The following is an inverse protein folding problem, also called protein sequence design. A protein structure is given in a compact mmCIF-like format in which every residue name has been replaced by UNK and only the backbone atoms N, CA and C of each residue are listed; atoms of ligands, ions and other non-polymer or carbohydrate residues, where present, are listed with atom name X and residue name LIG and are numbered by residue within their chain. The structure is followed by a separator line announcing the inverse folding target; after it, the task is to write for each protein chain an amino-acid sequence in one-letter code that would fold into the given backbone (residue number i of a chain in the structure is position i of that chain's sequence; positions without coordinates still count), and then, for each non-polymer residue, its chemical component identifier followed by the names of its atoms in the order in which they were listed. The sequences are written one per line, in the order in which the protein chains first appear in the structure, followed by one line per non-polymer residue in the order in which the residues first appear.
data_IF_463910725896
#
_entry.id   IF_463910725896
#
_cell.length_a   1.000
_cell.length_b   1.000
_cell.length_c   1.000
_cell.angle_alpha   90.00
_cell.angle_beta   90.00
_cell.angle_gamma   90.00
#
_symmetry.space_group_name_H-M   'P 1'
#
loop_
_entity.id
_entity.type
_entity.pdbx_description
1 polymer ?
#
# COMPACT_ATOMS: atom_id res chain seq x y z
N UNK A 1 -17.25 -6.41 -51.23
CA UNK A 1 -17.04 -7.21 -50.16
C UNK A 1 -15.77 -6.59 -49.81
N UNK A 2 -15.88 -6.42 -48.51
CA UNK A 2 -14.51 -5.20 -47.48
C UNK A 2 -14.05 -6.94 -46.71
N UNK A 3 -13.22 -7.67 -47.01
CA UNK A 3 -11.78 -8.63 -46.24
C UNK A 3 -11.96 -7.47 -45.13
N UNK A 4 -12.30 -8.08 -44.05
CA UNK A 4 -11.98 -7.45 -42.36
C UNK A 4 -10.79 -7.47 -42.43
N UNK A 5 -10.19 -6.39 -42.73
CA UNK A 5 -8.44 -5.73 -42.25
C UNK A 5 -8.29 -6.57 -40.84
N UNK A 6 -8.80 -7.10 -40.02
CA UNK A 6 -8.38 -7.49 -38.62
C UNK A 6 -9.10 -8.82 -38.21
N UNK A 7 -9.28 -9.92 -39.16
CA UNK A 7 -9.39 -10.80 -39.03
C UNK A 7 -8.60 -12.12 -39.00
N UNK A 8 -8.55 -13.03 -37.37
CA UNK A 8 -7.42 -13.76 -37.10
C UNK A 8 -6.24 -14.54 -38.60
N UNK A 9 -5.22 -14.34 -38.32
CA UNK A 9 -4.41 -15.25 -39.69
C UNK A 9 -5.42 -16.88 -39.39
N UNK A 10 -5.20 -17.74 -40.48
CA UNK A 10 -5.11 -19.08 -40.79
C UNK A 10 -5.04 -19.80 -39.75
N UNK A 11 -5.56 -20.74 -38.60
CA UNK A 11 -4.77 -22.02 -37.75
C UNK A 11 -3.56 -22.15 -38.04
N UNK A 12 -3.13 -22.88 -39.38
CA UNK A 12 -1.96 -23.55 -39.77
C UNK A 12 -1.09 -22.64 -40.23
N UNK A 13 -1.16 -20.97 -40.03
CA UNK A 13 -0.19 -20.12 -40.45
C UNK A 13 0.61 -19.69 -38.75
N UNK A 14 0.11 -19.70 -37.39
CA UNK A 14 -0.05 -19.10 -36.41
C UNK A 14 0.14 -19.85 -35.30
N UNK A 15 0.00 -21.34 -35.42
CA UNK A 15 0.38 -22.60 -34.21
C UNK A 15 1.58 -23.08 -34.41
N UNK A 16 2.14 -22.79 -32.94
CA UNK A 16 1.03 -22.57 -31.69
C UNK A 16 0.40 -21.57 -31.05
N UNK A 17 0.95 -20.71 -31.12
CA UNK A 17 0.19 -19.26 -30.50
C UNK A 17 -1.68 -19.34 -31.03
N UNK A 18 -2.03 -18.70 -30.43
CA UNK A 18 -3.24 -18.37 -30.45
C UNK A 18 -3.87 -16.72 -30.10
N UNK A 19 -4.66 -17.14 -31.18
CA UNK A 19 -5.47 -15.85 -32.07
C UNK A 19 -6.31 -15.43 -31.55
N UNK A 20 -7.34 -13.99 -31.36
CA UNK A 20 -8.29 -13.32 -31.00
C UNK A 20 -8.49 -12.23 -31.63
N UNK A 21 -9.54 -12.31 -31.92
CA UNK A 21 -10.44 -10.76 -32.46
C UNK A 21 -10.80 -10.15 -31.50
N UNK A 22 -10.47 -8.57 -31.22
CA UNK A 22 -11.19 -7.87 -30.57
C UNK A 22 -11.57 -7.04 -30.95
N UNK A 23 -12.01 -6.13 -30.21
CA UNK A 23 -12.80 -4.60 -31.03
C UNK A 23 -11.96 -3.80 -31.10
N UNK A 24 -10.68 -3.67 -30.56
CA UNK A 24 -9.61 -2.62 -30.86
C UNK A 24 -8.40 -3.26 -32.16
N UNK A 25 -8.41 -4.76 -32.40
CA UNK A 25 -7.64 -5.72 -33.42
C UNK A 25 -7.09 -6.72 -33.00
N UNK A 26 -6.24 -7.22 -32.99
CA UNK A 26 -5.85 -8.35 -32.66
C UNK A 26 -4.91 -8.69 -31.62
N UNK A 27 -5.76 -9.63 -30.57
CA UNK A 27 -4.61 -10.28 -29.12
C UNK A 27 -4.01 -11.45 -30.20
N UNK A 28 -3.06 -11.35 -29.22
CA UNK A 28 -1.96 -13.24 -29.94
C UNK A 28 -1.24 -13.38 -28.62
N UNK A 29 -1.26 -14.36 -28.21
CA UNK A 29 -0.67 -15.24 -27.38
C UNK A 29 0.10 -16.24 -27.45
N UNK A 30 1.65 -16.52 -27.32
CA UNK A 30 1.96 -17.30 -27.59
C UNK A 30 2.76 -17.97 -26.37
N UNK A 31 2.44 -18.60 -26.11
CA UNK A 31 3.52 -19.68 -24.86
C UNK A 31 3.74 -20.85 -24.73
N UNK A 32 5.04 -20.83 -24.77
CA UNK A 32 5.99 -22.37 -24.08
C UNK A 32 6.41 -22.50 -25.91
N UNK A 33 6.84 -21.15 -26.87
CA UNK A 33 7.19 -21.12 -28.45
C UNK A 33 8.57 -20.72 -28.42
N UNK A 34 9.68 -21.82 -29.22
CA UNK A 34 11.02 -21.61 -29.35
C UNK A 34 10.84 -20.24 -30.40
N UNK A 35 12.18 -19.64 -30.04
CA UNK A 35 12.50 -18.39 -30.96
C UNK A 35 12.10 -18.53 -32.54
N UNK A 36 12.77 -19.63 -32.79
CA UNK A 36 12.66 -20.29 -34.33
C UNK A 36 11.14 -20.08 -35.12
N UNK A 37 10.31 -20.91 -34.38
CA UNK A 37 8.99 -20.61 -34.19
C UNK A 37 8.33 -19.64 -34.31
N UNK A 38 8.66 -18.77 -33.52
CA UNK A 38 7.95 -17.29 -33.20
C UNK A 38 8.60 -16.56 -34.64
N UNK A 39 9.87 -16.54 -34.87
CA UNK A 39 10.62 -15.73 -36.73
C UNK A 39 9.26 -16.38 -37.14
N UNK A 40 9.69 -17.48 -37.22
CA UNK A 40 8.42 -18.09 -38.62
C UNK A 40 7.28 -17.52 -38.78
N UNK A 41 6.38 -18.00 -37.48
CA UNK A 41 5.01 -17.37 -37.52
C UNK A 41 5.01 -15.97 -37.70
N UNK A 42 5.89 -15.04 -37.08
CA UNK A 42 5.53 -13.49 -37.56
C UNK A 42 6.27 -13.00 -39.14
N UNK A 43 7.49 -13.79 -39.89
CA UNK A 43 7.34 -13.15 -40.61
C UNK A 43 5.88 -14.07 -42.00
N UNK A 44 5.39 -15.46 -41.62
CA UNK A 44 4.09 -15.22 -42.10
C UNK A 44 2.91 -14.41 -42.68
N UNK A 45 3.13 -13.66 -41.30
CA UNK A 45 1.88 -13.11 -40.85
C UNK A 45 1.43 -11.82 -41.93
N UNK A 46 2.56 -11.42 -42.25
CA UNK A 46 1.82 -10.23 -43.49
C UNK A 46 1.46 -10.71 -44.85
N UNK A 47 1.67 -12.29 -45.48
CA UNK A 47 1.03 -12.62 -46.16
C UNK A 47 -0.58 -13.40 -46.46
N UNK A 48 -1.46 -12.81 -45.21
CA UNK A 48 -2.97 -13.39 -45.27
C UNK A 48 -4.02 -11.80 -45.73
N UNK A 49 -3.44 -11.55 -47.22
CA UNK A 49 -4.71 -11.69 -48.14
C UNK A 49 -4.09 -12.00 -49.79
N UNK A 50 -4.68 -12.59 -50.54
CA UNK A 50 -4.57 -12.95 -52.00
C UNK A 50 -3.02 -13.13 -52.83
N UNK A 51 -3.49 -14.16 -53.79
CA UNK A 51 -2.84 -14.97 -54.50
C UNK A 51 -2.54 -13.77 -55.56
N UNK A 52 -2.62 -12.48 -55.40
CA UNK A 52 -1.82 -11.50 -56.00
C UNK A 52 -0.23 -11.17 -56.15
N UNK A 53 0.48 -11.29 -57.36
CA UNK A 53 1.45 -11.14 -57.17
C UNK A 53 2.28 -9.60 -57.31
N UNK A 54 1.18 -8.73 -57.36
CA UNK A 54 1.42 -7.10 -56.78
C UNK A 54 2.11 -6.53 -55.62
N UNK A 55 3.67 -6.97 -55.42
CA UNK A 55 4.43 -6.06 -54.80
C UNK A 55 4.23 -4.83 -55.01
N UNK A 56 3.46 -4.39 -54.08
CA UNK A 56 3.92 -2.73 -53.62
C UNK A 56 2.83 -2.53 -52.42
N UNK A 57 3.37 -2.27 -51.12
CA UNK A 57 2.70 -2.36 -49.74
C UNK A 57 2.16 -3.35 -49.27
N UNK A 58 2.53 -4.12 -48.58
CA UNK A 58 1.92 -5.25 -47.38
C UNK A 58 1.58 -4.06 -46.38
N UNK A 59 0.62 -3.92 -46.36
CA UNK A 59 0.20 -3.30 -45.12
C UNK A 59 0.66 -4.29 -43.71
N UNK A 60 1.04 -3.85 -42.75
CA UNK A 60 1.54 -4.96 -41.32
C UNK A 60 0.46 -5.28 -40.40
N UNK A 61 0.50 -6.16 -40.39
CA UNK A 61 -0.86 -6.42 -39.37
C UNK A 61 -0.70 -6.09 -37.91
N UNK A 62 -2.13 -5.43 -37.78
CA UNK A 62 -1.63 -4.17 -36.34
C UNK A 62 -2.52 -5.51 -35.13
N UNK A 63 -1.37 -5.72 -33.90
CA UNK A 63 -1.51 -6.10 -33.35
C UNK A 63 -2.11 -5.64 -32.00
N UNK A 64 -3.16 -5.49 -31.49
CA UNK A 64 -3.54 -4.60 -29.98
C UNK A 64 -2.69 -5.25 -28.73
N UNK A 65 -2.69 -6.82 -28.43
CA UNK A 65 -1.90 -7.51 -27.81
C UNK A 65 -1.06 -8.46 -27.89
N UNK A 66 0.36 -8.13 -28.03
CA UNK A 66 1.43 -9.49 -28.38
C UNK A 66 1.77 -9.75 -27.01
N UNK A 67 1.03 -11.42 -26.88
CA UNK A 67 1.60 -12.11 -25.49
C UNK A 67 2.28 -12.95 -25.70
N UNK A 68 3.78 -13.04 -24.90
CA UNK A 68 4.78 -13.92 -24.63
C UNK A 68 5.05 -14.29 -23.84
N UNK A 69 4.64 -15.41 -23.26
CA UNK A 69 4.37 -15.97 -21.72
C UNK A 69 5.84 -17.61 -22.05
N UNK A 70 6.32 -17.48 -21.13
CA UNK A 70 6.87 -19.42 -20.88
C UNK A 70 8.31 -19.34 -22.17
N UNK A 71 8.60 -18.02 -22.93
CA UNK A 71 8.89 -18.90 -24.02
C UNK A 71 10.56 -18.76 -23.43
N UNK A 72 11.19 -19.45 -24.28
CA UNK A 72 12.66 -19.64 -23.91
C UNK A 72 13.67 -18.62 -24.85
N UNK A 73 13.57 -17.29 -24.35
CA UNK A 73 14.03 -16.50 -25.37
C UNK A 73 15.07 -15.44 -24.57
N UNK A 74 16.49 -16.39 -24.83
CA UNK A 74 17.38 -15.99 -23.98
C UNK A 74 17.82 -14.21 -24.31
N UNK A 75 17.72 -13.96 -25.28
CA UNK A 75 17.72 -12.95 -25.64
C UNK A 75 16.90 -12.46 -26.85
N UNK A 76 16.31 -11.35 -26.97
CA UNK A 76 15.32 -10.84 -27.92
C UNK A 76 15.57 -10.43 -29.10
N UNK A 77 15.70 -10.71 -29.91
CA UNK A 77 16.65 -10.75 -31.35
C UNK A 77 16.22 -9.35 -32.00
N UNK A 78 16.99 -8.37 -32.90
CA UNK A 78 16.72 -7.60 -33.68
C UNK A 78 15.75 -8.02 -34.57
N UNK A 79 14.95 -7.46 -35.20
CA UNK A 79 14.02 -7.91 -36.51
C UNK A 79 12.86 -8.93 -36.07
N UNK A 80 12.97 -9.75 -34.99
CA UNK A 80 11.47 -10.35 -34.81
C UNK A 80 9.81 -9.28 -35.03
N UNK A 81 10.38 -8.04 -34.81
CA UNK A 81 8.92 -7.44 -34.93
C UNK A 81 9.02 -6.53 -36.14
N UNK A 82 9.44 -6.82 -37.14
CA UNK A 82 9.62 -6.28 -38.04
C UNK A 82 8.62 -6.27 -39.23
N UNK A 83 7.89 -7.41 -39.60
CA UNK A 83 6.89 -7.69 -40.06
C UNK A 83 5.49 -7.29 -39.61
N UNK A 84 5.15 -6.73 -38.36
CA UNK A 84 4.35 -6.82 -37.41
C UNK A 84 3.94 -5.50 -36.45
N UNK A 85 2.78 -4.70 -36.22
CA UNK A 85 3.03 -3.57 -35.42
C UNK A 85 2.26 -3.84 -34.20
N UNK A 86 3.34 -3.45 -32.88
CA UNK A 86 2.31 -3.86 -32.30
C UNK A 86 2.26 -2.38 -30.58
N UNK A 87 1.15 -2.74 -30.26
CA UNK A 87 0.57 -1.74 -29.24
C UNK A 87 1.25 -1.84 -28.07
N UNK A 88 0.99 -3.12 -27.55
CA UNK A 88 0.86 -3.47 -26.73
C UNK A 88 1.56 -4.81 -26.68
N UNK A 89 3.33 -4.96 -25.60
CA UNK A 89 4.16 -6.14 -25.95
C UNK A 89 4.08 -6.57 -24.44
N UNK A 90 3.81 -7.77 -24.32
CA UNK A 90 4.03 -8.75 -23.19
C UNK A 90 4.51 -9.76 -23.21
N UNK A 91 6.14 -9.87 -22.75
CA UNK A 91 6.98 -10.59 -22.67
C UNK A 91 7.77 -10.65 -21.35
N UNK A 92 6.93 -11.62 -21.04
CA UNK A 92 7.19 -11.92 -19.49
C UNK A 92 7.77 -13.68 -19.15
N UNK A 93 8.69 -14.16 -18.04
CA UNK A 93 8.96 -15.24 -17.82
C UNK A 93 9.59 -15.77 -19.14
N UNK A 94 10.33 -14.91 -19.81
CA UNK A 94 10.85 -15.49 -21.10
C UNK A 94 12.44 -16.24 -20.85
N UNK A 95 12.75 -15.92 -19.73
CA UNK A 95 14.61 -16.11 -18.89
C UNK A 95 15.34 -15.12 -19.90
N UNK A 96 14.68 -13.98 -20.81
CA UNK A 96 15.51 -13.25 -21.04
C UNK A 96 16.47 -12.16 -20.40
N UNK A 97 17.95 -11.99 -20.93
CA UNK A 97 19.45 -11.65 -20.28
C UNK A 97 19.29 -10.45 -20.64
N UNK A 98 19.15 -10.71 -22.24
CA UNK A 98 19.73 -8.91 -23.27
C UNK A 98 18.14 -8.67 -24.24
N UNK A 99 18.45 -7.62 -24.38
CA UNK A 99 17.73 -7.63 -26.02
C UNK A 99 18.31 -6.59 -26.52
N UNK A 100 18.36 -6.91 -28.08
CA UNK A 100 19.26 -6.56 -28.94
C UNK A 100 18.65 -5.15 -29.06
N UNK A 101 19.75 -4.54 -29.74
CA UNK A 101 19.31 -2.38 -29.77
C UNK A 101 18.54 -2.47 -30.69
N UNK A 102 18.25 -2.86 -31.82
CA UNK A 102 17.31 -2.38 -32.89
C UNK A 102 16.16 -3.36 -32.64
N UNK A 103 15.88 -4.37 -31.86
CA UNK A 103 14.50 -5.11 -31.39
C UNK A 103 13.70 -4.84 -31.92
N UNK A 104 13.21 -3.27 -31.09
CA UNK A 104 11.80 -2.38 -30.97
C UNK A 104 12.17 -1.47 -31.89
N UNK A 105 12.72 -1.18 -33.09
CA UNK A 105 12.92 0.26 -34.07
C UNK A 105 11.49 0.21 -35.11
N UNK A 106 11.13 -1.11 -35.32
CA UNK A 106 10.06 -1.26 -35.62
C UNK A 106 8.88 -1.01 -35.16
N UNK A 107 8.90 -0.28 -34.36
CA UNK A 107 7.80 -0.45 -33.46
C UNK A 107 7.78 0.65 -32.65
N UNK A 108 8.79 1.58 -32.27
CA UNK A 108 9.38 3.03 -32.04
C UNK A 108 7.95 3.92 -32.03
N UNK A 109 7.46 4.01 -32.91
CA UNK A 109 6.69 5.31 -33.19
C UNK A 109 4.82 4.64 -32.74
N UNK A 110 4.99 3.41 -32.09
CA UNK A 110 3.64 2.78 -32.11
C UNK A 110 3.28 2.41 -30.74
N UNK A 111 4.34 1.39 -29.76
CA UNK A 111 4.17 0.76 -29.02
C UNK A 111 3.82 1.78 -27.53
N UNK A 112 2.82 1.53 -27.01
CA UNK A 112 1.77 2.00 -25.76
C UNK A 112 2.22 1.55 -24.56
N UNK A 113 2.44 0.16 -24.49
CA UNK A 113 2.74 -0.26 -23.49
C UNK A 113 3.85 -1.49 -23.45
N UNK A 114 4.91 -1.44 -22.46
CA UNK A 114 5.95 -3.14 -22.37
C UNK A 114 6.09 -3.17 -21.28
N UNK A 115 5.94 -4.94 -21.02
CA UNK A 115 6.11 -5.38 -19.83
C UNK A 115 7.04 -6.74 -20.43
N UNK A 116 7.85 -6.12 -19.96
CA UNK A 116 9.69 -7.05 -19.92
C UNK A 116 9.24 -7.79 -18.72
N UNK A 117 8.86 -7.67 -17.75
CA UNK A 117 8.82 -8.41 -16.09
C UNK A 117 9.07 -9.77 -16.00
N UNK A 118 9.93 -10.31 -15.38
CA UNK A 118 10.17 -11.75 -14.64
C UNK A 118 10.97 -12.22 -15.59
N UNK A 119 12.14 -11.48 -16.10
CA UNK A 119 13.32 -11.96 -16.64
C UNK A 119 14.31 -11.79 -15.79
N UNK A 120 15.84 -12.20 -16.50
CA UNK A 120 17.03 -11.50 -16.12
C UNK A 120 17.62 -11.03 -16.29
N UNK A 121 17.04 -9.51 -16.84
CA UNK A 121 17.73 -8.49 -16.98
C UNK A 121 18.53 -7.43 -15.99
N UNK A 122 19.93 -8.11 -15.97
CA UNK A 122 20.81 -7.04 -14.84
C UNK A 122 21.14 -5.24 -14.98
N UNK A 123 20.72 -5.16 -16.41
CA UNK A 123 20.71 -3.72 -16.58
C UNK A 123 19.59 -3.71 -17.37
N UNK A 124 19.07 -2.14 -17.24
CA UNK A 124 18.09 -2.04 -18.44
C UNK A 124 18.45 -2.08 -19.68
N UNK A 125 17.46 -2.49 -20.99
CA UNK A 125 17.75 -2.61 -21.89
C UNK A 125 18.45 -1.21 -23.09
N UNK A 126 18.98 -1.12 -23.60
CA UNK A 126 19.77 0.25 -24.77
C UNK A 126 18.75 0.18 -25.91
N UNK A 127 17.71 -0.58 -26.14
CA UNK A 127 16.69 -0.99 -26.90
C UNK A 127 15.95 -0.18 -26.41
N UNK A 128 15.20 0.23 -25.43
CA UNK A 128 14.35 1.01 -24.77
C UNK A 128 14.37 2.50 -25.16
N UNK A 129 15.20 2.81 -25.35
CA UNK A 129 15.77 4.38 -25.92
C UNK A 129 15.02 4.97 -27.19
N UNK A 130 14.30 6.21 -27.04
CA UNK A 130 13.43 6.34 -28.38
C UNK A 130 12.36 5.36 -28.94
N UNK A 131 11.66 5.05 -27.44
CA UNK A 131 10.21 4.57 -27.80
C UNK A 131 9.52 6.09 -27.15
N UNK A 132 9.29 6.54 -27.94
CA UNK A 132 8.77 8.02 -27.69
C UNK A 132 7.18 7.94 -27.26
N UNK A 133 5.93 6.85 -28.08
CA UNK A 133 5.57 6.51 -27.85
C UNK A 133 4.47 6.10 -26.63
N UNK A 134 5.67 5.30 -25.68
CA UNK A 134 5.23 4.49 -24.58
C UNK A 134 4.80 5.11 -23.61
N UNK A 135 4.06 4.66 -22.80
CA UNK A 135 2.94 5.15 -22.08
C UNK A 135 3.46 4.73 -20.85
N UNK A 136 3.56 3.35 -20.57
CA UNK A 136 4.04 2.13 -19.83
C UNK A 136 4.68 1.25 -19.88
N UNK A 137 5.87 1.22 -18.88
CA UNK A 137 6.88 0.13 -18.94
C UNK A 137 7.02 -0.64 -17.72
N UNK A 138 6.84 -1.52 -17.73
CA UNK A 138 7.00 -2.59 -16.71
C UNK A 138 8.43 -3.62 -16.68
N UNK A 139 9.24 -3.73 -15.65
CA UNK A 139 10.51 -4.51 -15.73
C UNK A 139 10.56 -4.62 -14.25
N UNK A 140 9.45 -5.18 -13.79
CA UNK A 140 9.50 -5.86 -12.36
C UNK A 140 10.27 -7.11 -12.41
N UNK A 141 10.55 -7.31 -11.03
CA UNK A 141 10.96 -8.90 -11.13
C UNK A 141 12.20 -9.47 -12.15
N UNK A 142 13.13 -8.63 -12.00
CA UNK A 142 14.38 -8.64 -12.76
C UNK A 142 15.78 -8.64 -11.77
N UNK A 143 16.65 -8.38 -12.62
CA UNK A 143 17.88 -8.72 -11.58
C UNK A 143 18.57 -7.58 -11.78
N UNK A 144 18.16 -6.13 -12.07
CA UNK A 144 18.90 -4.47 -12.48
C UNK A 144 19.57 -4.42 -11.24
N UNK A 145 20.24 -4.08 -11.23
CA UNK A 145 21.23 -3.42 -9.71
C UNK A 145 21.65 -1.93 -10.29
N UNK A 146 21.55 -1.27 -11.42
CA UNK A 146 21.92 -0.17 -11.75
C UNK A 146 21.40 0.79 -12.38
N UNK A 147 20.61 1.69 -12.37
CA UNK A 147 20.22 2.68 -13.66
C UNK A 147 21.27 3.86 -13.83
N UNK A 148 21.63 3.60 -14.85
CA UNK A 148 22.47 4.44 -15.25
C UNK A 148 22.37 6.19 -16.21
N UNK A 149 23.09 6.36 -16.51
CA UNK A 149 23.05 7.91 -17.28
C UNK A 149 21.93 7.68 -18.36
N UNK A 150 20.91 9.11 -18.30
CA UNK A 150 20.06 8.82 -19.83
C UNK A 150 19.34 7.38 -19.43
N UNK A 151 19.30 6.91 -19.30
CA UNK A 151 18.80 4.88 -19.77
C UNK A 151 17.64 5.07 -20.03
N UNK A 152 16.74 6.24 -19.59
CA UNK A 152 15.43 6.29 -20.22
C UNK A 152 15.31 7.14 -21.40
N UNK A 153 16.36 7.72 -22.30
CA UNK A 153 16.25 9.01 -23.30
C UNK A 153 15.77 8.98 -23.85
N UNK A 154 14.86 9.97 -24.71
CA UNK A 154 13.88 10.05 -25.89
C UNK A 154 12.06 9.22 -25.31
N UNK A 155 12.07 8.62 -24.47
CA UNK A 155 10.94 7.95 -24.06
C UNK A 155 9.98 9.44 -23.47
N UNK A 156 9.57 10.04 -24.29
CA UNK A 156 8.65 11.01 -23.76
C UNK A 156 7.47 11.24 -23.97
N UNK A 157 6.71 10.19 -23.99
CA UNK A 157 5.51 9.77 -23.59
C UNK A 157 4.68 8.96 -21.78
N UNK A 158 6.13 8.72 -21.61
CA UNK A 158 5.74 7.59 -20.10
C UNK A 158 4.86 7.99 -18.89
N UNK A 159 4.22 7.78 -18.85
CA UNK A 159 3.30 7.91 -17.38
C UNK A 159 3.73 7.42 -16.46
N UNK A 160 3.80 5.79 -16.72
CA UNK A 160 3.94 4.84 -15.59
C UNK A 160 5.09 4.58 -15.66
N UNK A 161 6.13 3.59 -14.58
CA UNK A 161 7.24 2.98 -15.22
C UNK A 161 7.26 2.23 -13.28
N UNK A 162 7.67 1.36 -13.38
CA UNK A 162 7.69 -0.43 -12.75
C UNK A 162 8.94 -0.57 -12.56
N UNK A 163 9.73 -0.81 -11.69
CA UNK A 163 10.92 -1.29 -11.48
C UNK A 163 10.66 -1.79 -10.07
N UNK A 164 9.89 -2.64 -9.70
CA UNK A 164 9.47 -3.13 -8.40
C UNK A 164 9.99 -4.65 -8.66
N UNK A 165 10.87 -4.68 -7.02
CA UNK A 165 11.04 -6.39 -7.05
C UNK A 165 12.72 -6.55 -7.96
N UNK A 166 13.74 -5.32 -7.96
CA UNK A 166 14.97 -5.91 -8.73
C UNK A 166 15.89 -5.77 -7.51
N UNK A 167 17.44 -5.96 -8.07
CA UNK A 167 18.18 -5.53 -7.27
C UNK A 167 18.78 -3.99 -7.11
N UNK A 168 18.41 -2.90 -7.27
CA UNK A 168 18.92 -1.95 -7.55
C UNK A 168 19.32 -1.18 -6.17
N UNK A 169 20.51 -1.29 -6.26
CA UNK A 169 21.37 -0.32 -4.71
C UNK A 169 21.61 1.17 -5.46
N UNK A 170 21.85 1.05 -6.62
CA UNK A 170 22.35 2.38 -7.11
C UNK A 170 21.79 3.52 -8.27
N UNK A 171 21.28 4.53 -8.54
CA UNK A 171 20.78 4.64 -9.49
C UNK A 171 21.56 6.37 -9.42
N UNK A 172 21.78 6.58 -11.51
CA UNK A 172 22.31 7.63 -11.25
C UNK A 172 22.38 8.99 -11.37
N UNK A 173 22.82 10.49 -10.88
CA UNK A 173 22.17 11.22 -10.48
C UNK A 173 20.89 12.13 -12.11
N UNK A 174 21.70 11.62 -13.13
CA UNK A 174 21.62 12.02 -14.71
C UNK A 174 20.17 10.55 -15.31
N UNK A 175 20.10 9.63 -14.77
CA UNK A 175 19.17 8.80 -15.07
C UNK A 175 18.36 8.74 -15.69
N UNK A 176 16.97 10.14 -15.12
CA UNK A 176 16.06 10.26 -15.85
C UNK A 176 16.04 11.36 -16.94
N UNK A 177 17.09 11.79 -17.21
CA UNK A 177 17.79 12.85 -18.22
C UNK A 177 17.02 12.20 -19.31
N UNK A 178 15.87 13.17 -20.09
CA UNK A 178 15.63 12.39 -21.58
C UNK A 178 14.09 11.49 -21.38
N UNK A 179 14.17 11.35 -20.24
CA UNK A 179 12.31 11.11 -20.23
C UNK A 179 11.26 12.05 -20.18
N UNK A 180 10.15 11.27 -20.61
CA UNK A 180 8.88 12.91 -20.89
C UNK A 180 8.74 13.57 -19.33
N UNK A 181 8.31 14.45 -19.95
CA UNK A 181 7.99 15.67 -18.30
C UNK A 181 6.38 14.94 -17.98
N UNK A 182 5.73 13.80 -18.79
CA UNK A 182 5.05 13.50 -17.73
C UNK A 182 4.57 12.59 -16.88
N UNK A 183 5.54 11.70 -16.41
CA UNK A 183 5.54 10.42 -15.68
C UNK A 183 4.71 11.17 -14.32
N UNK A 184 4.06 9.79 -14.10
CA UNK A 184 3.27 10.79 -12.70
C UNK A 184 3.02 9.56 -11.95
N UNK A 185 3.87 8.29 -11.98
CA UNK A 185 4.01 6.77 -11.26
C UNK A 185 5.42 6.43 -11.23
N UNK A 186 6.54 6.49 -10.75
CA UNK A 186 7.55 5.48 -10.35
C UNK A 186 7.47 4.67 -9.08
N UNK A 187 7.75 3.21 -9.50
CA UNK A 187 8.01 2.09 -8.57
C UNK A 187 9.08 1.80 -8.56
N UNK A 188 9.69 1.70 -7.10
CA UNK A 188 11.33 1.38 -7.29
C UNK A 188 11.07 0.73 -5.76
N UNK A 189 9.88 0.12 -5.55
CA UNK A 189 9.86 -0.69 -4.28
C UNK A 189 10.36 -2.23 -4.28
N UNK A 190 10.36 -2.91 -3.24
CA UNK A 190 11.36 -4.35 -3.20
C UNK A 190 12.40 -4.41 -4.42
N UNK A 191 13.47 -3.39 -3.42
CA UNK A 191 14.84 -2.88 -4.20
C UNK A 191 15.70 -2.98 -3.19
N UNK A 192 17.13 -2.68 -3.40
CA UNK A 192 18.69 -2.21 -2.23
C UNK A 192 19.02 -0.66 -2.01
N UNK A 193 18.00 -0.21 -1.82
CA UNK A 193 18.19 0.91 -2.10
C UNK A 193 18.45 1.89 -0.34
N UNK A 194 19.55 2.18 -0.79
CA UNK A 194 19.79 2.68 1.32
C UNK A 194 19.48 4.35 1.64
N UNK A 195 19.13 4.98 -0.08
CA UNK A 195 18.49 6.73 0.28
C UNK A 195 17.62 6.77 -0.08
N UNK A 196 16.93 7.95 -0.40
CA UNK A 196 16.05 8.19 -1.02
C UNK A 196 16.81 8.76 -2.33
N UNK A 197 16.50 8.43 -3.85
CA UNK A 197 17.55 8.86 -5.09
C UNK A 197 16.71 10.03 -5.12
N UNK A 198 16.71 11.37 -4.94
CA UNK A 198 16.23 12.83 -4.84
C UNK A 198 17.11 13.47 -6.01
N UNK A 199 18.45 13.42 -5.80
CA UNK A 199 19.19 13.52 -7.24
C UNK A 199 18.83 13.48 -8.43
N UNK A 200 18.26 12.01 -8.85
CA UNK A 200 17.70 12.09 -10.06
C UNK A 200 16.32 11.91 -10.25
N UNK A 201 15.62 11.99 -9.15
CA UNK A 201 14.01 12.05 -9.28
C UNK A 201 13.86 13.64 -9.72
N UNK A 202 14.53 14.71 -9.23
CA UNK A 202 14.35 16.00 -9.15
C UNK A 202 13.75 16.45 -10.83
N UNK A 203 14.51 15.67 -11.74
CA UNK A 203 13.43 15.53 -13.11
C UNK A 203 12.11 15.56 -13.56
N UNK A 204 11.28 14.55 -12.20
CA UNK A 204 10.03 13.86 -12.87
C UNK A 204 9.13 15.19 -12.90
N UNK A 205 9.11 16.37 -12.59
CA UNK A 205 8.19 17.25 -12.42
C UNK A 205 6.21 17.21 -12.12
N UNK A 206 6.09 16.05 -13.19
CA UNK A 206 4.63 15.58 -13.05
C UNK A 206 4.69 14.49 -12.33
N UNK A 207 5.30 14.18 -10.93
CA UNK A 207 5.15 12.95 -10.57
C UNK A 207 4.21 13.40 -9.87
N UNK A 208 3.11 12.10 -9.70
CA UNK A 208 1.97 12.16 -8.01
C UNK A 208 2.74 11.05 -7.71
N UNK A 209 2.98 9.73 -7.65
CA UNK A 209 3.30 8.89 -6.78
C UNK A 209 4.50 8.11 -6.84
N UNK A 210 5.33 7.90 -5.81
CA UNK A 210 6.87 7.53 -5.93
C UNK A 210 6.10 6.75 -4.56
N UNK A 211 6.87 5.25 -4.98
CA UNK A 211 6.93 4.01 -4.42
C UNK A 211 8.22 3.82 -4.12
N UNK A 212 8.65 3.73 -2.94
CA UNK A 212 9.69 3.13 -1.97
C UNK A 212 10.23 2.17 -0.89
N UNK A 213 8.84 1.78 -1.22
CA UNK A 213 8.51 0.34 0.08
C UNK A 213 9.27 -0.84 -0.17
N UNK A 214 9.46 -1.65 0.91
CA UNK A 214 10.93 -2.35 1.20
C UNK A 214 12.27 -2.51 0.52
N UNK A 215 12.59 -1.22 1.00
CA UNK A 215 14.35 -0.95 0.05
C UNK A 215 15.00 -0.94 1.98
N UNK A 216 16.26 -0.35 1.79
CA UNK A 216 17.04 -0.60 2.62
C UNK A 216 17.21 1.01 3.03
N UNK A 217 16.28 1.65 3.12
CA UNK A 217 16.37 3.50 3.43
C UNK A 217 16.50 3.28 4.94
N UNK A 218 17.29 3.92 5.27
CA UNK A 218 17.61 3.93 7.09
C UNK A 218 17.67 5.49 7.31
N UNK A 219 18.16 6.42 6.81
CA UNK A 219 17.93 8.06 6.73
C UNK A 219 17.26 8.64 6.09
N UNK A 220 16.52 9.76 6.47
CA UNK A 220 15.19 10.99 5.52
C UNK A 220 16.33 12.04 6.17
N UNK A 221 16.97 12.55 5.14
CA UNK A 221 17.32 14.34 5.55
C UNK A 221 17.01 15.51 4.45
N UNK A 222 16.82 16.41 5.78
CA UNK A 222 15.81 17.51 4.80
C UNK A 222 16.81 18.24 3.56
N UNK A 223 18.47 18.13 3.33
CA UNK A 223 18.82 18.15 2.38
C UNK A 223 18.70 17.26 1.27
N UNK A 224 18.25 15.90 1.17
CA UNK A 224 17.78 14.92 0.68
C UNK A 224 16.49 15.44 -0.48
N UNK A 225 15.35 15.56 0.64
CA UNK A 225 13.82 16.04 0.12
C UNK A 225 13.96 17.16 -0.75
N UNK A 226 14.98 18.48 -0.33
CA UNK A 226 15.16 19.53 -0.50
C UNK A 226 15.04 19.24 -2.39
N UNK A 227 16.26 18.71 -2.63
CA UNK A 227 16.03 18.65 -3.82
C UNK A 227 14.64 18.02 -5.18
N UNK A 228 13.60 17.49 -4.04
CA UNK A 228 12.38 17.12 -4.74
C UNK A 228 11.51 18.81 -4.84
N UNK A 229 11.86 19.69 -4.50
CA UNK A 229 11.02 20.52 -4.26
C UNK A 229 10.50 21.41 -5.55
N UNK A 230 10.83 20.46 -6.69
CA UNK A 230 10.01 20.82 -8.40
C UNK A 230 9.15 19.34 -8.30
N UNK A 231 9.04 18.93 -7.92
CA UNK A 231 7.82 17.75 -7.44
C UNK A 231 6.53 18.31 -7.29
N UNK A 232 6.19 19.16 -7.77
CA UNK A 232 4.80 20.25 -7.42
C UNK A 232 3.72 19.28 -7.34
N UNK A 233 3.74 18.12 -8.06
CA UNK A 233 2.28 17.08 -7.81
C UNK A 233 2.41 15.93 -6.82
N UNK A 234 3.48 15.86 -6.38
CA UNK A 234 3.89 14.66 -5.30
C UNK A 234 2.89 14.22 -4.49
N UNK A 235 1.62 13.71 -4.41
CA UNK A 235 0.50 13.51 -3.93
C UNK A 235 0.83 12.31 -2.63
N UNK A 236 1.80 11.28 -2.98
CA UNK A 236 1.66 9.92 -2.64
C UNK A 236 3.28 9.65 -2.74
N UNK A 237 3.81 9.59 -1.05
CA UNK A 237 4.81 8.93 -0.65
C UNK A 237 5.10 7.67 -0.15
N UNK A 238 5.10 6.38 -0.53
CA UNK A 238 5.88 6.20 0.26
C UNK A 238 6.91 4.98 0.34
N UNK A 239 7.06 4.91 1.73
CA UNK A 239 8.26 4.01 2.40
C UNK A 239 8.76 3.51 3.41
N UNK A 240 6.99 2.60 2.94
CA UNK A 240 6.92 1.23 4.34
C UNK A 240 7.95 0.47 3.89
N UNK A 241 7.77 -0.87 4.68
CA UNK A 241 9.15 -1.53 5.17
C UNK A 241 10.60 -1.61 4.46
N UNK A 242 10.97 -0.26 5.33
CA UNK A 242 12.48 0.03 5.13
C UNK A 242 13.28 0.28 6.97
N UNK A 243 14.22 1.01 6.91
CA UNK A 243 15.17 0.89 8.32
C UNK A 243 14.75 2.38 9.03
N UNK A 244 13.99 3.05 8.46
CA UNK A 244 14.10 4.41 9.21
C UNK A 244 13.27 4.42 11.48
N UNK A 245 14.64 4.96 11.63
CA UNK A 245 14.79 5.27 12.90
C UNK A 245 14.20 6.50 13.26
N UNK A 246 13.76 7.44 13.02
CA UNK A 246 13.47 8.92 13.39
C UNK A 246 12.89 9.57 12.40
N UNK A 247 12.16 10.60 12.40
CA UNK A 247 12.15 11.49 11.64
C UNK A 247 12.59 13.17 12.05
N UNK A 248 13.15 13.74 11.59
CA UNK A 248 13.82 14.89 11.91
C UNK A 248 13.12 16.19 11.88
N UNK A 249 12.95 17.06 11.72
CA UNK A 249 12.45 18.61 11.68
C UNK A 249 12.63 18.81 10.19
N UNK A 250 11.05 19.50 9.62
CA UNK A 250 11.16 19.91 8.66
C UNK A 250 11.50 19.22 7.18
N UNK A 251 12.08 17.57 7.18
CA UNK A 251 12.15 16.80 6.21
C UNK A 251 11.49 16.72 4.83
N UNK A 252 10.01 17.05 5.17
CA UNK A 252 8.94 17.23 4.20
C UNK A 252 8.57 18.65 3.79
N UNK A 253 8.92 19.53 4.00
CA UNK A 253 8.83 20.94 3.93
C UNK A 253 8.86 21.17 2.56
N UNK A 254 9.31 21.03 1.82
CA UNK A 254 9.27 21.23 0.34
C UNK A 254 8.63 20.64 -1.17
N UNK A 255 7.50 19.22 -0.05
CA UNK A 255 6.82 18.62 -0.62
C UNK A 255 5.44 19.04 -0.39
N UNK A 256 4.87 20.30 -0.74
CA UNK A 256 3.88 21.18 -0.71
C UNK A 256 2.50 20.30 -0.94
N UNK A 257 2.11 19.31 -1.90
CA UNK A 257 1.18 18.73 -2.09
C UNK A 257 0.92 17.49 -1.65
N UNK A 258 1.71 16.71 -0.87
CA UNK A 258 1.85 15.54 -0.40
C UNK A 258 0.61 15.53 0.85
N UNK A 259 -0.29 14.25 0.54
CA UNK A 259 -1.61 14.01 0.99
C UNK A 259 -1.81 12.13 1.29
N UNK A 260 -0.69 11.59 1.16
CA UNK A 260 -0.55 10.50 1.51
C UNK A 260 0.94 10.06 1.95
N UNK A 261 1.30 9.22 3.13
CA UNK A 261 2.85 9.38 3.78
C UNK A 261 2.76 7.84 4.50
N UNK A 262 3.24 6.89 3.86
CA UNK A 262 3.48 5.57 4.18
C UNK A 262 4.68 5.42 4.74
N UNK A 263 4.81 5.12 6.25
CA UNK A 263 6.08 5.15 6.98
C UNK A 263 5.84 3.82 7.63
N UNK A 264 4.87 2.68 7.09
CA UNK A 264 4.24 1.46 7.90
C UNK A 264 5.90 0.35 7.88
N UNK A 265 5.67 0.02 9.12
CA UNK A 265 6.75 -1.51 8.95
C UNK A 265 7.99 -0.56 9.02
N UNK A 266 8.49 0.50 9.70
CA UNK A 266 9.52 0.92 9.74
C UNK A 266 10.70 0.69 11.04
N UNK A 267 11.63 1.09 12.26
CA UNK A 267 12.06 0.92 13.06
C UNK A 267 11.73 2.58 14.19
N UNK A 268 10.36 2.97 13.72
CA UNK A 268 10.64 5.16 13.95
C UNK A 268 9.85 5.00 15.37
N UNK A 269 11.28 5.42 16.25
CA UNK A 269 10.77 5.79 17.92
C UNK A 269 10.73 7.21 18.36
N UNK A 270 11.02 8.07 17.29
CA UNK A 270 10.90 9.21 17.95
C UNK A 270 10.56 10.17 16.09
N UNK A 271 9.63 11.44 16.43
CA UNK A 271 9.35 12.10 15.08
C UNK A 271 9.49 13.68 16.26
N UNK A 272 10.12 14.41 15.30
CA UNK A 272 10.24 15.77 16.14
C UNK A 272 8.94 16.77 15.79
N UNK A 273 8.75 17.29 16.66
CA UNK A 273 7.58 18.46 17.09
C UNK A 273 7.44 19.17 15.55
N UNK A 274 8.63 19.25 14.45
CA UNK A 274 8.23 20.07 13.24
C UNK A 274 8.52 19.27 11.89
N UNK A 275 8.58 17.81 12.39
CA UNK A 275 9.08 16.92 10.92
C UNK A 275 7.80 17.56 9.88
N UNK A 276 6.62 17.76 10.30
CA UNK A 276 5.53 17.96 9.37
C UNK A 276 5.51 19.43 8.70
N UNK A 277 6.20 20.00 9.10
CA UNK A 277 6.52 21.38 9.20
C UNK A 277 6.35 21.97 7.09
N UNK A 278 5.18 22.28 6.57
CA UNK A 278 5.27 22.48 5.36
C UNK A 278 4.06 21.37 4.63
N UNK A 279 3.49 20.65 4.86
CA UNK A 279 2.86 20.09 4.63
C UNK A 279 1.20 19.91 5.45
N UNK A 280 1.45 20.77 6.40
CA UNK A 280 -0.20 20.72 7.41
C UNK A 280 -1.13 20.73 7.07
N UNK A 281 -0.96 21.71 5.62
CA UNK A 281 -1.88 22.17 5.12
C UNK A 281 -2.63 21.00 4.00
N UNK A 282 -1.81 19.65 3.60
CA UNK A 282 -2.56 18.80 2.38
C UNK A 282 -2.33 17.49 2.88
N UNK A 283 -1.68 16.70 4.12
CA UNK A 283 -1.62 15.39 4.43
C UNK A 283 -3.18 14.79 5.75
N UNK A 284 -3.29 14.11 4.37
CA UNK A 284 -4.67 13.60 4.95
C UNK A 284 -4.59 11.97 5.67
N UNK A 285 -3.26 11.01 4.94
CA UNK A 285 -3.32 10.21 5.15
C UNK A 285 -1.93 9.69 5.70
N UNK A 286 -1.75 9.19 7.01
CA UNK A 286 -0.59 8.55 7.83
C UNK A 286 -0.65 7.99 8.18
N UNK A 287 0.30 6.48 7.68
CA UNK A 287 0.68 5.46 8.30
C UNK A 287 1.42 5.54 9.29
N UNK A 288 1.75 5.11 10.21
CA UNK A 288 2.82 4.88 11.76
C UNK A 288 2.49 3.29 11.98
N UNK A 289 1.97 2.62 11.41
CA UNK A 289 1.86 1.44 11.82
C UNK A 289 2.95 0.54 11.85
N UNK A 290 3.17 -0.54 12.45
CA UNK A 290 4.30 -1.76 12.86
C UNK A 290 6.13 -1.16 12.83
N UNK A 291 5.53 0.36 14.12
CA UNK A 291 6.82 1.19 13.94
C UNK A 291 6.80 0.81 15.97
N UNK A 292 7.78 1.27 16.59
CA UNK A 292 8.12 1.54 17.66
C UNK A 292 7.86 2.87 18.75
N UNK A 293 6.81 3.20 18.65
CA UNK A 293 6.34 4.64 18.76
C UNK A 293 6.04 4.29 20.66
N UNK A 294 6.23 4.77 21.51
CA UNK A 294 5.54 4.87 22.74
C UNK A 294 4.36 5.85 22.99
N UNK A 295 3.91 6.63 22.55
CA UNK A 295 3.20 7.85 22.68
C UNK A 295 3.10 8.16 20.88
N UNK A 296 1.64 8.51 21.53
CA UNK A 296 0.82 9.44 19.96
C UNK A 296 1.72 10.82 19.95
N UNK A 297 2.14 10.95 18.50
CA UNK A 297 3.19 11.81 18.67
C UNK A 297 1.84 13.56 17.95
N UNK A 298 1.53 13.70 18.96
CA UNK A 298 0.49 14.86 18.97
C UNK A 298 0.96 16.24 18.87
N UNK A 299 2.89 16.69 19.70
CA UNK A 299 3.25 17.86 19.38
C UNK A 299 3.73 17.96 17.74
N UNK A 300 3.85 16.98 16.90
CA UNK A 300 4.27 16.81 15.22
C UNK A 300 2.94 16.96 14.76
N UNK A 301 1.82 16.28 15.00
CA UNK A 301 0.69 16.53 14.40
C UNK A 301 -0.60 17.78 14.52
N UNK A 302 0.08 18.72 15.83
CA UNK A 302 -0.66 19.50 16.00
C UNK A 302 -1.25 20.35 15.15
N UNK A 303 -0.87 21.00 14.11
CA UNK A 303 -0.89 21.50 12.68
C UNK A 303 -1.88 20.87 11.71
N UNK A 304 -1.50 19.76 11.62
CA UNK A 304 -2.35 19.32 10.86
C UNK A 304 -3.71 19.06 10.57
N UNK A 305 -4.32 20.25 10.05
CA UNK A 305 -6.32 19.96 10.00
C UNK A 305 -6.83 19.06 9.18
N UNK A 306 -6.22 18.63 8.67
CA UNK A 306 -6.54 17.96 7.10
C UNK A 306 -6.92 16.15 7.62
N UNK A 307 -6.21 15.75 8.63
CA UNK A 307 -5.54 14.56 8.92
C UNK A 307 -7.07 13.80 9.23
N UNK A 308 -7.58 12.76 8.05
CA UNK A 308 -8.63 12.06 8.13
C UNK A 308 -8.57 10.18 8.27
N UNK A 309 -7.16 9.94 8.36
CA UNK A 309 -6.83 9.02 8.24
C UNK A 309 -5.62 8.53 9.39
N UNK A 310 -5.23 8.27 10.32
CA UNK A 310 -4.53 7.96 11.59
C UNK A 310 -4.20 6.85 12.07
N UNK A 311 -3.07 6.11 11.51
CA UNK A 311 -2.87 4.44 11.43
C UNK A 311 -1.15 4.12 12.67
N UNK A 312 -1.45 4.03 13.62
CA UNK A 312 -0.40 3.79 14.84
C UNK A 312 -0.86 2.19 14.87
N UNK A 313 -0.90 1.29 14.91
CA UNK A 313 -1.33 -0.03 14.74
C UNK A 313 -0.20 -0.57 15.08
N UNK A 314 -0.31 -1.65 16.03
CA UNK A 314 1.24 -2.76 16.54
C UNK A 314 2.61 -1.54 16.84
N UNK A 315 2.37 -0.93 17.63
CA UNK A 315 3.05 0.35 18.38
C UNK A 315 3.50 -0.17 19.63
N UNK A 316 4.08 0.26 20.45
CA UNK A 316 4.07 0.49 22.19
C UNK A 316 3.61 1.31 22.62
N UNK A 317 2.44 1.88 22.46
CA UNK A 317 1.89 3.30 23.20
C UNK A 317 0.92 2.48 24.15
N UNK A 318 1.45 3.14 25.33
CA UNK A 318 0.96 2.62 27.13
C UNK A 318 -0.52 3.46 27.49
N UNK A 319 -0.22 4.65 26.63
CA UNK A 319 -1.48 5.87 27.38
C UNK A 319 -1.84 6.71 26.48
N UNK A 320 -3.34 7.23 26.68
CA UNK A 320 -3.70 8.01 25.25
C UNK A 320 -4.33 9.38 26.67
N UNK A 321 -3.56 10.60 26.61
CA UNK A 321 -4.08 11.84 27.37
C UNK A 321 -4.82 12.49 26.59
N UNK A 322 -5.39 13.70 27.20
CA UNK A 322 -6.32 14.62 27.30
C UNK A 322 -6.32 15.13 25.89
N UNK A 323 -4.83 15.66 25.78
CA UNK A 323 -4.43 16.61 24.26
C UNK A 323 -4.14 15.66 23.05
N UNK A 324 -3.94 14.09 23.24
CA UNK A 324 -2.90 13.43 22.26
C UNK A 324 -3.84 13.86 21.21
N UNK A 325 -4.84 13.88 21.00
CA UNK A 325 -5.71 14.51 19.83
C UNK A 325 -6.30 15.89 19.63
N UNK A 326 -6.51 16.78 20.44
CA UNK A 326 -6.96 17.67 21.27
C UNK A 326 -7.17 18.73 19.45
N UNK A 327 -5.74 19.30 19.03
CA UNK A 327 -5.70 19.80 18.10
C UNK A 327 -6.35 19.10 16.45
N UNK A 328 -6.35 18.67 16.02
CA UNK A 328 -6.68 17.68 14.92
C UNK A 328 -7.81 16.66 14.86
N UNK A 329 -7.91 16.31 16.41
CA UNK A 329 -9.42 15.27 15.83
C UNK A 329 -10.56 15.79 15.56
N UNK A 330 -11.02 16.88 14.94
CA UNK A 330 -12.49 16.89 14.56
C UNK A 330 -12.20 16.34 12.74
N UNK A 331 -11.13 16.33 12.48
CA UNK A 331 -11.04 15.85 11.02
C UNK A 331 -10.74 14.11 10.78
N UNK A 332 -10.08 13.47 11.78
CA UNK A 332 -9.93 12.46 11.92
C UNK A 332 -11.57 11.66 11.64
N UNK A 333 -11.52 10.58 10.62
CA UNK A 333 -12.52 9.63 10.41
C UNK A 333 -11.94 8.11 10.92
N UNK A 334 -10.66 7.54 10.50
CA UNK A 334 -10.02 6.19 10.59
C UNK A 334 -9.35 6.63 11.75
N UNK A 335 -9.00 6.25 12.76
CA UNK A 335 -7.97 6.07 14.29
C UNK A 335 -7.78 4.42 14.41
N UNK A 336 -6.90 3.96 13.82
CA UNK A 336 -5.75 2.65 14.43
C UNK A 336 -5.00 2.94 15.54
N UNK A 337 -5.57 1.85 16.50
CA UNK A 337 -4.54 1.92 17.87
C UNK A 337 -4.37 0.73 18.44
N UNK A 338 -5.18 -0.47 17.80
CA UNK A 338 -4.85 -1.99 17.66
C UNK A 338 -3.59 -2.25 18.07
N UNK A 339 -3.53 -3.66 18.79
CA UNK A 339 -1.95 -3.74 19.14
C UNK A 339 -1.14 -3.14 19.50
N UNK A 340 -1.13 -2.04 20.31
CA UNK A 340 -0.42 -1.41 21.60
C UNK A 340 -0.42 -2.21 22.94
N UNK A 341 0.27 -1.20 23.32
CA UNK A 341 0.38 -1.57 25.01
C UNK A 341 -0.94 -0.54 25.59
N UNK A 342 -2.01 -0.16 25.22
CA UNK A 342 -3.18 0.95 25.61
C UNK A 342 -3.32 0.64 26.88
N UNK A 343 -3.29 0.87 28.68
CA UNK A 343 -3.91 0.61 29.58
C UNK A 343 -5.09 2.03 30.10
N UNK A 344 -4.84 2.84 30.14
CA UNK A 344 -5.64 3.92 30.24
C UNK A 344 -5.62 4.87 29.06
N UNK A 345 -6.79 5.60 28.92
CA UNK A 345 -7.30 6.52 27.89
C UNK A 345 -7.63 7.65 29.23
N UNK A 346 -7.35 8.73 28.83
CA UNK A 346 -8.28 9.81 29.99
C UNK A 346 -9.20 10.49 29.57
N UNK A 347 -10.33 10.93 30.10
CA UNK A 347 -11.46 11.42 30.04
C UNK A 347 -12.14 12.08 29.13
N UNK A 348 -11.01 13.04 28.55
CA UNK A 348 -11.09 14.19 27.65
C UNK A 348 -9.99 13.97 26.36
N UNK A 349 -9.61 12.94 26.28
CA UNK A 349 -8.87 12.59 24.97
C UNK A 349 -9.34 12.42 23.63
N UNK A 350 -10.70 12.18 23.98
CA UNK A 350 -11.91 11.75 22.75
C UNK A 350 -12.73 12.72 22.25
N UNK A 351 -12.58 14.16 23.37
CA UNK A 351 -13.09 15.57 23.49
C UNK A 351 -13.37 15.91 21.56
N UNK A 352 -12.19 16.11 20.94
CA UNK A 352 -12.43 16.75 19.51
C UNK A 352 -12.62 16.00 18.68
N UNK A 353 -13.15 14.62 18.76
CA UNK A 353 -13.88 13.91 17.49
C UNK A 353 -15.20 14.21 17.19
N UNK A 354 -15.27 14.67 15.82
CA UNK A 354 -16.70 15.36 15.28
C UNK A 354 -16.92 14.37 14.47
N UNK A 355 -16.15 13.86 13.72
CA UNK A 355 -16.33 13.11 12.25
C UNK A 355 -15.89 11.72 12.38
N UNK A 356 -15.22 10.91 13.53
CA UNK A 356 -14.78 9.77 13.91
C UNK A 356 -16.13 8.43 13.39
N UNK A 357 -15.60 8.24 12.12
CA UNK A 357 -16.08 6.68 11.37
C UNK A 357 -15.56 5.39 12.08
N UNK A 358 -14.50 5.04 12.25
CA UNK A 358 -13.80 3.81 13.17
C UNK A 358 -13.05 4.41 13.54
N UNK A 359 -13.31 3.11 14.63
CA UNK A 359 -12.29 3.38 15.92
C UNK A 359 -11.83 2.00 16.38
N UNK A 360 -10.49 1.46 16.11
CA UNK A 360 -9.70 0.30 16.57
C UNK A 360 -8.39 0.34 17.78
N UNK A 361 -9.35 -0.12 18.68
CA UNK A 361 -8.94 -0.45 20.03
C UNK A 361 -8.13 -1.66 20.61
N UNK A 362 -8.71 -2.41 19.70
CA UNK A 362 -8.96 -4.20 20.49
C UNK A 362 -7.17 -4.90 20.14
N UNK A 363 -6.69 -5.74 21.41
CA UNK A 363 -5.45 -6.48 21.66
C UNK A 363 -4.62 -4.87 22.10
N UNK A 364 -5.18 -4.93 23.22
CA UNK A 364 -4.27 -3.68 24.46
C UNK A 364 -4.46 -4.04 25.21
N UNK A 365 -4.04 -2.88 26.67
CA UNK A 365 -4.33 -3.80 28.22
C UNK A 365 -5.63 -2.64 28.37
N UNK A 366 -6.49 -2.30 28.28
CA UNK A 366 -7.61 -1.64 29.20
C UNK A 366 -8.52 -2.68 29.95
N UNK A 367 -8.50 -2.68 31.18
CA UNK A 367 -9.21 -2.86 32.11
C UNK A 367 -10.49 -2.39 31.98
N UNK A 368 -10.43 -1.04 31.94
CA UNK A 368 -12.18 -0.40 32.27
C UNK A 368 -12.22 0.88 31.12
N UNK A 369 -13.61 1.20 30.74
CA UNK A 369 -13.68 1.89 29.83
C UNK A 369 -14.81 2.90 29.82
N UNK A 370 -15.36 4.13 29.94
CA UNK A 370 -15.92 5.09 30.63
C UNK A 370 -16.91 5.31 29.22
N UNK A 371 -18.40 5.91 29.54
CA UNK A 371 -18.76 5.36 28.50
C UNK A 371 -18.69 7.14 27.82
N UNK A 372 -18.22 8.19 28.64
CA UNK A 372 -17.79 9.34 28.70
C UNK A 372 -16.85 9.82 27.86
N UNK A 373 -15.98 8.71 27.49
CA UNK A 373 -14.89 9.33 26.29
C UNK A 373 -15.65 9.18 25.07
N UNK A 374 -17.15 8.83 25.04
CA UNK A 374 -17.27 8.14 23.78
C UNK A 374 -18.81 8.89 23.14
N UNK A 375 -19.02 10.02 24.11
CA UNK A 375 -20.70 10.80 24.17
C UNK A 375 -20.65 11.51 23.25
N UNK A 376 -19.42 12.04 22.17
CA UNK A 376 -19.64 12.93 21.38
C UNK A 376 -20.02 12.57 20.08
N UNK A 377 -19.26 11.28 19.80
CA UNK A 377 -19.69 10.73 18.39
C UNK A 377 -20.46 8.66 17.97
N UNK A 378 -20.68 8.44 19.67
CA UNK A 378 -20.95 7.02 19.76
C UNK A 378 -22.34 7.32 19.19
N UNK A 379 -23.16 7.94 18.94
CA UNK A 379 -25.03 7.85 18.09
C UNK A 379 -25.07 8.89 17.18
N UNK A 380 -23.40 9.18 16.22
CA UNK A 380 -23.27 10.30 15.29
C UNK A 380 -22.85 9.30 14.20
N UNK A 381 -21.78 9.29 14.34
CA UNK A 381 -21.12 8.83 12.96
C UNK A 381 -20.02 7.52 12.61
N UNK A 382 -20.19 6.96 13.97
CA UNK A 382 -19.15 5.96 14.48
C UNK A 382 -19.80 4.55 13.96
N UNK A 383 -19.52 4.09 13.12
CA UNK A 383 -19.67 2.73 12.45
C UNK A 383 -19.21 1.54 12.62
N UNK A 384 -17.76 1.69 13.53
CA UNK A 384 -17.00 0.50 14.34
C UNK A 384 -16.25 1.23 15.30
N UNK A 385 -16.99 0.43 16.09
CA UNK A 385 -15.91 0.19 17.30
C UNK A 385 -15.18 -0.96 17.94
N UNK A 386 -13.93 -1.35 17.73
CA UNK A 386 -13.52 -2.75 17.96
C UNK A 386 -13.11 -2.68 19.32
N UNK A 387 -13.21 -3.37 20.07
CA UNK A 387 -12.51 -3.46 21.48
C UNK A 387 -11.84 -4.64 22.25
N UNK A 388 -11.94 -5.58 21.06
CA UNK A 388 -12.12 -6.98 21.56
C UNK A 388 -10.24 -7.45 22.13
N UNK A 389 -9.87 -8.42 22.60
CA UNK A 389 -8.63 -8.89 22.81
C UNK A 389 -7.83 -7.65 24.20
N UNK A 390 -9.26 -7.11 24.87
CA UNK A 390 -8.37 -6.25 25.83
C UNK A 390 -8.99 -6.97 27.25
N UNK A 391 -8.23 -7.00 28.59
CA UNK A 391 -8.40 -7.37 29.51
C UNK A 391 -9.68 -6.94 30.72
N UNK A 392 -10.82 -6.22 29.98
CA UNK A 392 -11.50 -5.93 30.70
C UNK A 392 -11.79 -6.66 31.96
N UNK A 393 -12.27 -5.88 32.82
CA UNK A 393 -13.16 -6.51 34.14
C UNK A 393 -14.59 -6.24 33.86
N UNK A 394 -15.06 -7.58 34.12
CA UNK A 394 -16.68 -7.18 33.86
C UNK A 394 -17.21 -6.37 35.19
N UNK A 395 -18.05 -4.97 34.62
CA UNK A 395 -18.63 -3.91 35.51
C UNK A 395 -19.42 -3.19 34.99
N UNK A 396 -20.41 -2.61 35.52
CA UNK A 396 -21.71 -1.63 35.10
C UNK A 396 -20.93 -0.59 34.10
N UNK A 397 -20.06 -0.48 34.65
CA UNK A 397 -19.19 0.97 33.83
C UNK A 397 -19.16 0.11 32.24
N UNK A 398 -19.10 -1.21 32.06
CA UNK A 398 -19.06 -1.69 30.38
C UNK A 398 -20.23 -1.76 30.40
N UNK A 399 -21.44 -1.64 30.89
CA UNK A 399 -22.61 -1.96 30.22
C UNK A 399 -23.68 -1.04 29.03
N UNK A 400 -22.96 0.19 29.05
CA UNK A 400 -23.08 1.45 27.95
C UNK A 400 -22.68 0.26 26.30
N UNK A 401 -21.38 -0.15 26.47
CA UNK A 401 -20.61 -1.60 25.13
C UNK A 401 -21.71 -2.15 24.80
N UNK A 402 -22.46 -3.13 25.64
CA UNK A 402 -23.15 -3.85 25.42
C UNK A 402 -24.38 -3.74 24.89
N UNK A 403 -24.96 -2.54 25.07
CA UNK A 403 -25.78 -1.87 25.20
C UNK A 403 -25.97 -1.37 23.35
N UNK A 404 -24.68 -0.86 23.25
CA UNK A 404 -24.37 -0.43 21.91
C UNK A 404 -24.12 -1.09 20.66
N UNK A 405 -23.66 -2.57 21.26
CA UNK A 405 -23.47 -4.02 20.56
C UNK A 405 -25.12 -4.59 19.57
N UNK A 406 -25.87 -4.50 20.93
CA UNK A 406 -26.94 -5.14 20.61
C UNK A 406 -27.80 -4.14 19.89
N UNK A 407 -27.95 -2.36 19.69
CA UNK A 407 -28.39 -1.24 18.94
C UNK A 407 -28.08 -2.10 17.19
N UNK A 408 -26.63 -2.21 17.27
CA UNK A 408 -25.69 -2.35 15.99
C UNK A 408 -26.08 -3.72 15.36
N UNK A 409 -26.09 -4.70 16.19
CA UNK A 409 -26.19 -6.04 15.74
C UNK A 409 -26.39 -6.61 14.02
N UNK A 410 -27.48 -5.69 13.22
CA UNK A 410 -27.92 -6.04 11.92
C UNK A 410 -26.97 -5.03 11.13
N UNK A 411 -25.56 -4.62 11.89
CA UNK A 411 -24.54 -4.41 10.43
C UNK A 411 -23.54 -5.39 10.42
N UNK A 412 -23.01 -5.58 9.23
CA UNK A 412 -22.70 -6.65 8.51
C UNK A 412 -20.95 -6.89 9.05
N UNK A 413 -20.52 -6.03 10.46
CA UNK A 413 -19.37 -6.26 11.42
C UNK A 413 -19.84 -6.89 12.91
N UNK A 414 -20.95 -7.55 13.12
CA UNK A 414 -21.29 -7.83 13.92
C UNK A 414 -20.69 -9.21 14.86
N UNK A 415 -19.79 -9.62 13.59
CA UNK A 415 -18.93 -10.78 14.25
C UNK A 415 -17.88 -10.27 15.02
N UNK A 416 -17.65 -8.81 15.03
CA UNK A 416 -16.18 -8.69 15.87
C UNK A 416 -16.28 -8.23 17.19
N UNK A 417 -17.68 -7.73 17.10
CA UNK A 417 -17.91 -7.27 18.91
C UNK A 417 -18.51 -8.49 19.97
N UNK A 418 -18.81 -9.89 19.24
CA UNK A 418 -19.17 -11.18 19.57
C UNK A 418 -17.74 -11.56 20.31
N UNK A 419 -16.63 -11.27 20.16
CA UNK A 419 -15.33 -11.82 20.43
C UNK A 419 -14.89 -10.83 21.81
N UNK A 420 -15.63 -9.97 22.17
CA UNK A 420 -15.08 -9.10 23.17
C UNK A 420 -15.66 -9.52 24.43
N UNK A 421 -14.29 -9.81 25.37
CA UNK A 421 -15.27 -10.54 26.16
C UNK A 421 -14.38 -9.44 27.81
N UNK A 422 -15.13 -9.89 28.65
CA UNK A 422 -14.70 -9.24 29.99
C UNK A 422 -14.28 -10.26 31.05
N UNK A 423 -13.46 -10.17 32.42
CA UNK A 423 -13.21 -11.20 33.17
C UNK A 423 -13.72 -10.57 34.34
N UNK A 424 -14.53 -11.78 34.98
CA UNK A 424 -15.17 -11.66 36.69
C UNK A 424 -14.07 -11.83 37.54
N UNK A 425 -13.20 -10.68 38.40
CA UNK A 425 -12.45 -11.16 39.53
C UNK A 425 -13.00 -11.10 40.85
N UNK A 426 -13.00 -12.11 41.70
CA UNK A 426 -13.86 -12.45 42.97
C UNK A 426 -12.87 -11.98 44.13
N UNK A 427 -12.19 -11.66 43.82
CA UNK A 427 -11.62 -10.48 44.89
C UNK A 427 -11.86 -9.05 45.01
N UNK A 428 -13.17 -9.04 46.17
CA UNK A 428 -13.05 -7.84 47.21
C UNK A 428 -12.13 -7.72 47.76
N UNK A 429 -10.92 -7.03 47.88
CA UNK A 429 -9.74 -6.15 48.48
C UNK A 429 -11.11 -5.85 49.90
N UNK A 430 -10.98 -6.66 50.37
CA UNK A 430 -11.76 -6.23 51.75
C UNK A 430 -10.49 -6.86 52.96
N UNK A 431 -9.66 -6.29 53.60
CA UNK A 431 -8.34 -6.57 54.46
C UNK A 431 -9.22 -7.15 55.87
N UNK A 432 -9.30 -8.48 55.41
CA UNK A 432 -9.25 -9.15 56.78
C UNK A 432 -9.42 -10.74 57.19
N UNK A 433 -8.36 -11.40 56.81
CA UNK A 433 -8.62 -13.07 56.28
C UNK A 433 -7.38 -13.01 57.72
N UNK A 434 -8.11 -13.36 58.63
CA UNK A 434 -7.12 -14.06 59.99
C UNK A 434 -5.94 -15.27 59.53
N UNK A 435 -4.98 -15.19 60.45
CA UNK A 435 -3.50 -16.42 59.67
C UNK A 435 -3.89 -18.05 59.54
N UNK A 436 -5.43 -18.83 59.20
CA UNK A 436 -5.72 -19.80 59.06
C UNK A 436 -6.00 -20.50 58.18
N UNK A 437 -5.84 -19.48 56.99
CA UNK A 437 -6.34 -20.60 55.68
C UNK A 437 -5.21 -19.90 54.48
N UNK A 438 -3.66 -20.21 54.51
CA UNK A 438 -3.34 -20.16 53.65
C UNK A 438 -2.46 -21.23 52.71
N UNK A 439 -3.08 -22.15 53.00
CA UNK A 439 -3.26 -23.87 52.34
C UNK A 439 -4.12 -24.51 50.92
N UNK A 440 -5.02 -23.24 50.58
CA UNK A 440 -5.73 -23.48 49.15
C UNK A 440 -5.68 -22.11 48.04
N UNK A 441 -4.14 -22.29 47.95
CA UNK A 441 -3.81 -21.81 46.92
C UNK A 441 -3.92 -22.81 45.90
N UNK A 442 -4.98 -22.97 44.96
CA UNK A 442 -4.98 -24.13 43.59
C UNK A 442 -6.24 -23.66 43.15
N UNK A 443 -6.07 -22.69 42.12
CA UNK A 443 -7.21 -22.49 40.92
C UNK A 443 -8.42 -21.46 41.40
N UNK A 444 -7.69 -20.36 41.13
CA UNK A 444 -9.13 -19.37 40.31
C UNK A 444 -9.57 -19.42 39.28
N UNK A 445 -10.39 -20.14 38.99
CA UNK A 445 -11.20 -20.33 37.29
C UNK A 445 -11.54 -18.58 37.23
N UNK A 446 -10.49 -18.36 36.42
CA UNK A 446 -11.37 -17.08 35.99
C UNK A 446 -12.10 -17.02 34.65
N UNK A 447 -13.64 -16.44 35.04
CA UNK A 447 -14.88 -16.50 34.21
C UNK A 447 -14.81 -15.71 32.87
N UNK A 448 -14.31 -16.01 31.91
CA UNK A 448 -14.74 -15.26 30.46
C UNK A 448 -16.04 -15.26 30.35
N UNK A 449 -16.72 -13.94 30.16
CA UNK A 449 -17.68 -13.65 29.66
C UNK A 449 -18.00 -12.74 28.38
N UNK A 450 -19.06 -13.10 27.12
CA UNK A 450 -18.66 -12.97 26.44
C UNK A 450 -19.59 -11.33 26.46
N UNK A 451 -19.66 -10.66 26.09
CA UNK A 451 -19.62 -8.88 26.45
C UNK A 451 -21.47 -9.04 26.04
N UNK A 452 -22.09 -9.45 24.93
CA UNK A 452 -23.69 -9.67 24.57
C UNK A 452 -23.88 -10.48 25.46
N UNK A 453 -23.81 -11.40 26.45
CA UNK A 453 -24.13 -12.18 27.34
C UNK A 453 -24.15 -11.19 29.18
N UNK A 454 -23.07 -10.51 28.85
CA UNK A 454 -23.16 -9.72 30.53
C UNK A 454 -24.47 -9.67 31.68
N UNK A 455 -25.57 -9.33 31.23
CA UNK A 455 -26.53 -9.18 31.91
C UNK A 455 -26.60 -8.13 33.22
N UNK A 456 -27.75 -7.42 33.18
CA UNK A 456 -28.13 -6.65 34.10
C UNK A 456 -27.64 -6.55 35.21
N UNK A 457 -27.07 -4.72 35.35
CA UNK A 457 -26.54 -4.12 36.49
C UNK A 457 -27.52 -3.53 37.37
N UNK A 458 -27.62 -4.92 38.86
CA UNK A 458 -28.73 -3.78 39.46
C UNK A 458 -28.00 -3.47 40.79
N UNK A 459 -29.04 -2.69 41.14
CA UNK A 459 -28.50 -1.88 42.52
C UNK A 459 -28.68 -2.40 43.90
N UNK A 460 -26.98 -2.71 44.41
CA UNK A 460 -26.87 -3.32 45.39
C UNK A 460 -27.51 -2.10 46.74
N UNK A 461 -28.35 -2.36 47.22
CA UNK A 461 -28.98 -1.89 48.53
C UNK A 461 -28.10 -1.30 49.83
N UNK A 462 -27.18 -2.43 49.97
CA UNK A 462 -26.06 -2.42 50.99
C UNK A 462 -24.98 -2.15 50.71
N UNK A 463 -23.93 -1.76 49.15
CA UNK A 463 -22.99 -0.93 48.85
C UNK A 463 -23.50 0.17 48.40
N UNK A 464 -25.01 0.20 48.01
CA UNK A 464 -25.49 1.99 47.30
C UNK A 464 -24.63 2.08 45.81
N UNK A 465 -24.44 1.01 45.07
CA UNK A 465 -23.84 1.17 44.31
C UNK A 465 -24.30 -0.17 43.13
N UNK A 466 -24.35 0.54 41.68
CA UNK A 466 -24.43 -0.86 40.72
C UNK A 466 -23.50 -2.23 40.95
N UNK A 467 -23.83 -3.19 40.99
CA UNK A 467 -23.21 -4.87 41.08
C UNK A 467 -23.65 -5.03 39.57
N UNK A 468 -22.41 -6.00 38.93
CA UNK A 468 -23.07 -6.58 37.84
C UNK A 468 -22.95 -8.16 38.52
N UNK A 469 -24.47 -9.38 38.11
CA UNK A 469 -24.11 -10.62 38.61
C UNK A 469 -23.79 -10.85 37.47
N UNK A 470 -22.73 -12.02 37.98
CA UNK A 470 -22.84 -13.16 36.58
C UNK A 470 -23.40 -14.58 36.60
N UNK A 471 -24.02 -14.57 35.41
CA UNK A 471 -25.22 -15.68 35.63
C UNK A 471 -24.53 -16.73 36.30
N UNK A 472 -23.99 -17.13 36.89
CA UNK A 472 -23.84 -18.58 37.48
C UNK A 472 -24.56 -19.43 36.95
N UNK A 473 -24.21 -20.48 35.98
CA UNK A 473 -24.80 -21.31 35.25
C UNK A 473 -24.93 -22.35 35.61
N UNK A 474 -26.35 -22.65 36.09
CA UNK A 474 -26.96 -24.29 36.56
C UNK A 474 -27.28 -25.03 35.17
#
# INVERSE_FOLDING_TARGET
MNGNENSCPVRSLIKPCLCNEITKGLEIICEGVQLETLKEIFNRLPSNNNNNQNQQQQQRITIMYLKMKNNYIHSFPARLLNNINVRHLMAHNCNMIDVDQDAFRSISEQIESLDLSHNKFKKIPEALKGLSTLVSLNLNYNEIETIDSKQFDGIVSLLRLSLYGNRIFAINEHAFIGIGPNVTQINLGGNELSRIPSKSLKYLQSLQRLQLHENRIHTITRMELKNLQQLKHLDALNLANNLIRQLDSSIFADLSALNYLDLESNQISMIDEHTFDGIEQTLEWLKLDNNQLTMIPSESLKHIKQLRQLDLKNNQIETIESESFSQYGKSIKFLYLQKNRIKSIDDMAFESFESLEWLYLNSNHLKKLSKKLFEKFLNKNLTILDLHDNPFICSCELNWYRTWIEQNEKNQMSHIWKETKCYYNDNNDDESITMDQQQSKHKQEILLIEMDKMIECQFDQQQQQQVYIPLLSH
#
